data_IF_382500316338
#
_entry.id   IF_382500316338
#
_cell.length_a   1.000
_cell.length_b   1.000
_cell.length_c   1.000
_cell.angle_alpha   90.00
_cell.angle_beta   90.00
_cell.angle_gamma   90.00
#
_symmetry.space_group_name_H-M   'P 1'
#
loop_
_entity.id
_entity.type
_entity.pdbx_description
1 polymer ?
#
# COMPACT_ATOMS: atom_id res chain seq x y z
N UNK A 1 -30.61 -26.56 -22.66
CA UNK A 1 -29.97 -25.75 -21.11
C UNK A 1 -28.68 -25.81 -20.91
N UNK A 2 -27.60 -24.89 -21.66
CA UNK A 2 -26.56 -25.49 -20.93
C UNK A 2 -26.36 -24.67 -19.22
N UNK A 3 -26.05 -25.71 -18.11
CA UNK A 3 -25.35 -24.95 -16.97
C UNK A 3 -23.48 -24.80 -17.36
N UNK A 4 -23.71 -23.49 -17.24
CA UNK A 4 -22.41 -23.34 -16.92
C UNK A 4 -22.03 -23.00 -15.47
N UNK A 5 -21.12 -24.12 -15.32
CA UNK A 5 -20.57 -24.66 -14.18
C UNK A 5 -19.11 -23.45 -13.90
N UNK A 6 -19.23 -22.47 -13.27
CA UNK A 6 -18.20 -21.31 -12.43
C UNK A 6 -17.46 -22.26 -11.87
N UNK A 7 -15.79 -22.40 -12.13
CA UNK A 7 -14.52 -22.95 -12.16
C UNK A 7 -14.77 -22.13 -10.46
N UNK A 8 -14.42 -23.14 -8.93
CA UNK A 8 -13.92 -22.38 -7.95
C UNK A 8 -12.54 -22.88 -8.08
N UNK A 9 -11.40 -22.08 -7.69
CA UNK A 9 -10.42 -22.03 -8.06
C UNK A 9 -10.08 -21.77 -6.65
N UNK A 10 -9.46 -23.03 -6.05
CA UNK A 10 -8.99 -23.28 -4.78
C UNK A 10 -7.55 -23.61 -4.79
N UNK A 11 -6.78 -23.80 -6.05
CA UNK A 11 -5.60 -23.77 -6.10
C UNK A 11 -4.44 -22.81 -6.63
N UNK A 12 -3.27 -22.76 -6.13
CA UNK A 12 -2.50 -21.80 -6.66
C UNK A 12 -2.05 -22.10 -8.53
N UNK A 13 -2.36 -23.62 -8.28
CA UNK A 13 -2.04 -24.10 -9.76
C UNK A 13 -2.93 -23.71 -11.02
N UNK A 14 -4.13 -24.06 -10.11
CA UNK A 14 -5.39 -23.89 -11.17
C UNK A 14 -5.78 -22.58 -11.47
N UNK A 15 -4.90 -21.81 -11.88
CA UNK A 15 -5.49 -20.32 -12.56
C UNK A 15 -4.80 -20.83 -13.98
N UNK A 16 -6.56 -20.93 -14.87
CA UNK A 16 -6.78 -21.28 -15.99
C UNK A 16 -6.68 -19.88 -16.81
N UNK A 17 -5.82 -19.18 -16.42
CA UNK A 17 -5.52 -17.80 -17.49
C UNK A 17 -4.66 -17.63 -17.91
N UNK A 18 -4.35 -17.77 -19.70
CA UNK A 18 -2.82 -17.24 -20.01
C UNK A 18 -2.42 -15.99 -19.55
N UNK A 19 -1.41 -15.78 -18.96
CA UNK A 19 -0.66 -14.31 -18.67
C UNK A 19 -0.47 -13.62 -19.60
N UNK A 20 -0.56 -14.14 -20.97
CA UNK A 20 0.16 -13.37 -21.87
C UNK A 20 -1.57 -12.66 -22.85
N UNK A 21 -2.39 -13.03 -22.44
CA UNK A 21 -4.24 -12.45 -22.93
C UNK A 21 -4.37 -11.25 -22.44
N UNK A 22 -3.49 -10.85 -20.93
CA UNK A 22 -3.77 -9.84 -20.17
C UNK A 22 -2.52 -8.26 -21.10
N UNK A 23 -3.50 -7.36 -21.33
CA UNK A 23 -2.74 -6.34 -21.53
C UNK A 23 -1.49 -5.56 -20.37
N UNK A 24 -0.24 -5.68 -21.15
CA UNK A 24 0.80 -5.10 -20.64
C UNK A 24 0.71 -3.90 -19.55
N UNK A 25 0.39 -3.56 -18.23
CA UNK A 25 0.42 -2.44 -17.69
C UNK A 25 1.46 -1.11 -17.94
N UNK A 26 1.07 -0.26 -18.38
CA UNK A 26 1.84 1.01 -18.62
C UNK A 26 3.16 0.95 -17.98
N UNK A 27 4.54 1.52 -18.35
CA UNK A 27 5.01 1.82 -17.26
C UNK A 27 4.61 3.19 -16.39
N UNK A 28 4.59 3.00 -15.21
CA UNK A 28 4.59 3.87 -14.16
C UNK A 28 5.75 5.01 -13.51
N UNK A 29 5.86 5.63 -13.59
CA UNK A 29 7.14 7.00 -13.82
C UNK A 29 6.74 7.69 -12.36
N UNK A 30 5.72 7.37 -11.59
CA UNK A 30 5.22 8.77 -10.51
C UNK A 30 5.37 7.52 -9.36
N UNK A 31 5.46 8.01 -8.38
CA UNK A 31 5.67 7.25 -6.89
C UNK A 31 4.61 7.97 -6.71
N UNK A 32 3.95 7.61 -5.31
CA UNK A 32 3.56 8.08 -4.27
C UNK A 32 3.88 7.28 -2.71
N UNK A 33 3.91 8.73 -1.74
CA UNK A 33 4.32 8.08 -0.18
C UNK A 33 3.37 9.25 0.60
N UNK A 34 2.93 8.60 1.19
CA UNK A 34 2.59 9.32 3.07
C UNK A 34 3.60 9.69 3.70
N UNK A 35 3.57 10.88 4.65
CA UNK A 35 4.48 11.00 5.18
C UNK A 35 4.04 9.86 6.80
N UNK A 36 5.37 9.65 7.53
CA UNK A 36 5.23 8.58 8.38
C UNK A 36 4.21 9.68 10.36
N UNK A 37 3.77 10.50 9.66
CA UNK A 37 3.72 11.65 10.92
C UNK A 37 2.75 10.87 12.39
N UNK A 38 1.99 9.91 11.92
CA UNK A 38 1.14 9.19 12.79
C UNK A 38 1.69 7.99 13.06
N UNK A 39 2.58 7.43 12.06
CA UNK A 39 2.93 6.08 11.70
C UNK A 39 2.88 5.19 13.53
N UNK A 40 2.20 4.25 13.74
CA UNK A 40 2.54 3.48 14.97
C UNK A 40 1.90 1.87 14.64
N UNK A 41 2.29 0.99 15.49
CA UNK A 41 1.57 -0.82 15.63
C UNK A 41 0.60 -0.30 16.99
N UNK A 42 -0.96 -0.23 16.44
CA UNK A 42 -1.78 -0.01 17.41
C UNK A 42 -3.15 -1.83 17.30
N UNK A 43 -2.76 -1.78 16.22
CA UNK A 43 -3.62 -3.41 15.76
C UNK A 43 -2.40 -4.29 15.45
N UNK A 44 -3.27 -5.66 15.20
CA UNK A 44 -2.56 -6.63 14.50
C UNK A 44 -3.40 -6.76 13.37
N UNK A 45 -3.34 -6.72 12.17
CA UNK A 45 -4.08 -7.48 11.06
C UNK A 45 -3.58 -8.31 10.49
N UNK A 46 -2.26 -8.10 10.50
CA UNK A 46 -0.74 -9.21 9.41
C UNK A 46 0.00 -9.95 10.71
N UNK A 47 1.11 -10.78 10.71
CA UNK A 47 1.62 -11.66 11.47
C UNK A 47 2.80 -11.00 11.66
N UNK A 48 3.20 -9.57 10.87
CA UNK A 48 4.39 -8.78 11.09
C UNK A 48 3.86 -7.63 12.06
N UNK A 49 3.15 -7.38 12.44
CA UNK A 49 2.48 -6.27 13.18
C UNK A 49 2.74 -6.52 14.86
N UNK A 50 3.67 -6.20 15.32
CA UNK A 50 3.90 -6.39 16.88
C UNK A 50 4.80 -5.68 17.55
N UNK A 51 5.33 -5.68 18.81
CA UNK A 51 6.56 -5.16 18.87
C UNK A 51 5.92 -3.16 18.99
N UNK A 52 7.52 -2.19 19.61
CA UNK A 52 7.07 -1.04 19.88
C UNK A 52 7.57 -0.43 18.40
N UNK A 53 7.45 0.60 18.29
CA UNK A 53 7.73 1.63 16.82
C UNK A 53 8.61 2.56 17.44
N UNK A 54 9.84 2.84 16.91
CA UNK A 54 10.61 4.20 17.28
C UNK A 54 10.09 5.00 16.30
N UNK A 55 9.40 5.85 16.26
CA UNK A 55 8.81 7.04 15.43
C UNK A 55 10.34 7.72 14.60
N UNK A 56 11.23 7.94 15.61
CA UNK A 56 12.17 8.74 14.89
C UNK A 56 12.81 8.23 13.83
N UNK A 57 13.11 7.01 14.46
CA UNK A 57 13.82 5.72 13.04
C UNK A 57 13.24 5.46 12.30
N UNK A 58 11.74 5.43 12.10
CA UNK A 58 11.07 5.09 11.44
C UNK A 58 11.15 6.30 10.34
N UNK A 59 10.66 7.46 10.78
CA UNK A 59 11.32 9.32 10.04
C UNK A 59 12.53 8.99 9.01
N UNK A 60 13.53 8.28 9.71
CA UNK A 60 14.68 8.42 9.13
C UNK A 60 14.59 7.43 8.00
N UNK A 61 14.69 5.64 8.50
CA UNK A 61 13.96 5.35 7.36
C UNK A 61 12.81 5.29 6.17
N UNK A 62 12.08 6.36 6.65
CA UNK A 62 11.51 6.67 5.57
C UNK A 62 11.70 7.88 4.77
N UNK A 63 12.46 8.86 4.96
CA UNK A 63 13.41 9.53 4.55
C UNK A 63 14.43 8.99 3.24
N UNK A 64 14.85 7.70 3.72
CA UNK A 64 15.92 7.25 2.88
C UNK A 64 15.52 6.29 1.73
N UNK A 65 14.18 5.77 1.95
CA UNK A 65 12.97 5.09 1.19
C UNK A 65 12.81 6.25 -0.12
N UNK A 66 12.16 7.74 0.44
CA UNK A 66 12.01 8.86 -0.47
C UNK A 66 13.32 9.16 -1.24
N UNK A 67 14.16 9.30 -0.64
CA UNK A 67 15.61 9.97 -1.12
C UNK A 67 15.79 9.08 -2.56
N UNK A 68 15.86 7.80 -2.27
CA UNK A 68 15.51 6.16 -3.20
C UNK A 68 14.54 6.61 -4.35
N UNK A 69 13.45 6.54 -3.73
CA UNK A 69 12.69 6.36 -5.01
C UNK A 69 12.85 7.74 -6.03
N UNK A 70 13.16 9.44 -5.32
CA UNK A 70 13.68 10.60 -6.01
C UNK A 70 14.73 10.14 -7.02
N UNK A 71 15.90 9.54 -6.95
CA UNK A 71 16.79 9.35 -8.01
C UNK A 71 15.86 8.03 -8.89
N UNK A 72 15.21 7.38 -8.76
CA UNK A 72 14.86 6.34 -9.83
C UNK A 72 13.50 6.67 -10.39
N UNK A 73 12.66 7.16 -9.87
CA UNK A 73 11.07 7.58 -10.04
C UNK A 73 11.17 9.04 -11.32
N UNK A 74 10.45 9.02 -12.53
CA UNK A 74 9.71 10.15 -12.80
C UNK A 74 9.93 11.26 -12.08
N UNK A 75 8.75 11.20 -10.84
CA UNK A 75 7.86 12.09 -10.15
C UNK A 75 7.73 11.48 -8.66
N UNK A 76 8.10 11.74 -7.75
CA UNK A 76 7.70 11.45 -6.22
C UNK A 76 6.90 12.29 -5.75
N UNK A 77 5.41 11.91 -5.01
CA UNK A 77 4.26 13.17 -4.36
C UNK A 77 4.65 12.41 -3.36
N UNK A 78 4.70 13.33 -2.38
CA UNK A 78 4.67 13.02 -0.78
C UNK A 78 3.65 14.02 -0.34
N UNK A 79 2.12 13.08 0.21
CA UNK A 79 1.02 13.68 0.78
C UNK A 79 1.67 13.54 2.43
N UNK A 80 0.77 14.83 3.06
CA UNK A 80 0.48 15.16 4.25
C UNK A 80 -0.53 14.46 4.80
N UNK A 81 -0.36 12.97 5.62
CA UNK A 81 -1.55 12.33 5.93
C UNK A 81 -2.85 13.23 6.66
N UNK A 82 -2.70 14.62 7.12
CA UNK A 82 -3.77 15.43 7.64
C UNK A 82 -4.35 15.73 6.13
N UNK A 83 -4.02 16.16 5.20
CA UNK A 83 -4.14 16.40 4.11
C UNK A 83 -4.99 15.26 2.96
N UNK A 84 -4.90 13.68 3.38
CA UNK A 84 -5.56 12.62 3.22
C UNK A 84 -7.25 12.69 3.50
N UNK A 85 -7.82 13.42 2.84
CA UNK A 85 -9.48 13.03 3.50
C UNK A 85 -9.84 11.18 3.80
N UNK A 86 -10.04 11.08 4.87
CA UNK A 86 -10.73 9.39 5.27
C UNK A 86 -11.94 9.47 4.29
N UNK A 87 -11.85 8.44 2.51
CA UNK A 87 -13.01 8.03 2.35
C UNK A 87 -13.82 7.46 4.07
N UNK A 88 -14.91 7.88 3.71
CA UNK A 88 -16.26 7.49 4.62
C UNK A 88 -15.92 7.50 5.99
N UNK A 89 -16.09 8.06 6.60
CA UNK A 89 -16.36 8.08 7.94
C UNK A 89 -15.66 8.58 9.18
N UNK A 90 -15.83 9.84 9.80
CA UNK A 90 -15.51 10.21 11.55
C UNK A 90 -13.99 9.79 12.15
N UNK A 91 -13.20 8.69 11.35
CA UNK A 91 -11.64 8.81 11.90
C UNK A 91 -11.29 9.23 11.83
N UNK A 92 -10.72 10.18 12.81
CA UNK A 92 -9.59 11.82 12.88
C UNK A 92 -8.53 11.24 12.05
N UNK A 93 -7.21 11.53 11.37
CA UNK A 93 -6.02 10.78 10.57
C UNK A 93 -5.34 10.44 11.49
N UNK A 94 -4.98 10.84 12.91
CA UNK A 94 -3.94 10.47 13.74
C UNK A 94 -4.75 9.30 14.46
N UNK A 95 -5.97 8.86 14.06
CA UNK A 95 -6.16 7.08 14.32
C UNK A 95 -6.03 6.61 13.28
N UNK A 96 -5.30 6.70 11.79
CA UNK A 96 -4.93 5.56 10.69
C UNK A 96 -3.32 5.74 10.63
N UNK A 97 -2.95 4.98 11.78
CA UNK A 97 -1.54 4.66 11.57
C UNK A 97 -0.69 3.88 10.18
N UNK A 98 -1.72 3.29 9.63
CA UNK A 98 -1.22 2.48 8.43
C UNK A 98 -1.15 3.33 7.17
N UNK A 99 -1.75 4.79 7.25
CA UNK A 99 -2.35 5.88 6.15
C UNK A 99 -0.84 5.91 5.32
N UNK A 100 0.32 5.41 6.22
CA UNK A 100 1.85 5.57 5.07
C UNK A 100 1.78 4.29 4.24
N UNK A 101 0.88 3.72 4.19
CA UNK A 101 1.13 2.76 2.90
C UNK A 101 -0.41 3.08 2.27
N UNK A 102 -1.07 3.91 1.84
CA UNK A 102 -1.81 4.34 1.42
C UNK A 102 -1.73 4.78 -0.44
#
# INVERSE_FOLDING_TARGET
MATSSNPVYDDRTTLDVDRTTFPRRPDHGTVMLVRPTHFDVRYRINPYMGGRVDGGRATEEWEYVRETYERYADRVVVLDPDDVAPGAGSVPVEGLPDIVFG
#
